data_IF_330059310467
#
_entry.id   IF_330059310467
#
_cell.length_a   1.000
_cell.length_b   1.000
_cell.length_c   1.000
_cell.angle_alpha   90.00
_cell.angle_beta   90.00
_cell.angle_gamma   90.00
#
_symmetry.space_group_name_H-M   'P 1'
#
loop_
_entity.id
_entity.type
_entity.pdbx_description
1 polymer ?
#
# COMPACT_ATOMS: atom_id res chain seq x y z
N UNK A 1 -12.45 -16.77 16.75
CA UNK A 1 -11.04 -16.26 17.56
C UNK A 1 -10.70 -15.12 16.24
N UNK A 2 -9.95 -13.99 16.04
CA UNK A 2 -9.41 -13.57 15.03
C UNK A 2 -8.20 -14.08 14.29
N UNK A 3 -7.62 -15.24 15.44
CA UNK A 3 -6.50 -15.65 15.07
C UNK A 3 -6.71 -16.96 13.74
N UNK A 4 -8.19 -17.27 13.69
CA UNK A 4 -8.58 -18.13 12.36
C UNK A 4 -8.72 -17.87 11.18
N UNK A 5 -8.74 -15.95 11.45
CA UNK A 5 -8.89 -15.58 10.06
C UNK A 5 -7.66 -15.20 9.25
N UNK A 6 -6.49 -15.71 9.93
CA UNK A 6 -4.75 -15.64 9.41
C UNK A 6 -4.47 -16.77 9.45
N UNK A 7 -4.76 -17.57 7.99
CA UNK A 7 -3.65 -19.40 7.98
C UNK A 7 -2.65 -18.83 8.47
N UNK A 8 -1.77 -20.17 8.81
CA UNK A 8 0.09 -20.26 8.98
C UNK A 8 0.57 -20.10 7.32
N UNK A 9 -0.27 -20.06 6.31
CA UNK A 9 0.49 -19.95 4.96
C UNK A 9 0.48 -19.25 4.60
N UNK A 10 1.46 -18.67 4.06
CA UNK A 10 2.52 -17.35 3.77
C UNK A 10 1.47 -16.45 2.88
N UNK A 11 1.09 -17.13 1.74
CA UNK A 11 0.59 -16.55 0.28
C UNK A 11 -1.13 -16.33 0.82
N UNK A 12 -1.53 -16.70 2.34
CA UNK A 12 -3.05 -16.30 1.75
C UNK A 12 -3.50 -15.29 3.28
N UNK A 13 -2.26 -15.23 3.76
CA UNK A 13 -2.14 -13.94 4.78
C UNK A 13 -1.20 -12.69 4.63
N UNK A 14 -0.73 -12.50 3.63
CA UNK A 14 0.09 -11.26 3.22
C UNK A 14 -0.65 -10.17 3.07
N UNK A 15 -0.51 -9.21 4.04
CA UNK A 15 -1.26 -7.61 3.65
C UNK A 15 -1.69 -7.04 2.30
N UNK A 16 -0.66 -7.74 1.66
CA UNK A 16 -0.05 -7.34 0.38
C UNK A 16 -0.09 -7.90 -0.64
N UNK A 17 -0.56 -9.18 -0.60
CA UNK A 17 -0.52 -10.40 -1.55
C UNK A 17 0.78 -10.32 -2.15
N UNK A 18 1.89 -10.27 -1.28
CA UNK A 18 3.26 -10.44 -1.87
C UNK A 18 3.91 -11.67 -2.26
N UNK A 19 2.86 -12.58 -1.43
CA UNK A 19 3.08 -14.27 -1.50
C UNK A 19 4.58 -14.18 -0.55
N UNK A 20 5.52 -14.43 -1.50
CA UNK A 20 6.30 -15.32 -0.70
C UNK A 20 7.56 -14.16 -0.92
N UNK A 21 7.65 -13.32 -1.82
CA UNK A 21 8.35 -12.05 -1.89
C UNK A 21 8.31 -11.21 -0.53
N UNK A 22 9.67 -11.18 -0.35
CA UNK A 22 9.87 -10.07 1.03
C UNK A 22 9.46 -11.16 2.35
N UNK A 23 9.11 -12.36 2.10
CA UNK A 23 9.13 -13.42 3.26
C UNK A 23 10.56 -13.95 3.80
N UNK A 24 10.97 -12.69 4.96
CA UNK A 24 11.86 -13.32 6.08
C UNK A 24 11.84 -14.42 6.79
N UNK A 25 10.28 -14.16 7.43
CA UNK A 25 9.40 -15.66 8.08
C UNK A 25 8.18 -15.31 7.87
N UNK A 26 7.05 -15.91 8.14
CA UNK A 26 5.86 -15.87 8.15
C UNK A 26 5.86 -15.15 9.35
N UNK A 27 6.24 -14.42 10.52
CA UNK A 27 6.36 -13.78 11.76
C UNK A 27 6.56 -12.24 11.10
N UNK A 28 7.71 -11.88 10.07
CA UNK A 28 7.58 -10.94 9.36
C UNK A 28 6.47 -10.04 8.67
N UNK A 29 5.35 -11.11 7.89
CA UNK A 29 4.70 -10.62 7.68
C UNK A 29 3.41 -10.55 8.54
N UNK A 30 3.18 -11.31 9.51
CA UNK A 30 2.27 -10.36 10.47
C UNK A 30 2.70 -9.22 11.41
N UNK A 31 3.69 -8.88 11.40
CA UNK A 31 4.77 -7.58 11.59
C UNK A 31 4.53 -6.42 10.51
N UNK A 32 4.88 -6.90 9.69
CA UNK A 32 4.53 -6.07 8.22
C UNK A 32 3.50 -5.33 8.20
N UNK A 33 2.26 -6.10 9.14
CA UNK A 33 0.80 -5.65 8.72
C UNK A 33 0.78 -4.52 9.82
N UNK A 34 1.69 -3.88 10.65
CA UNK A 34 2.13 -3.03 11.88
C UNK A 34 2.21 -1.56 11.14
N UNK A 35 2.03 -1.53 10.19
CA UNK A 35 1.70 0.21 9.32
C UNK A 35 0.44 0.99 9.71
N UNK A 36 0.59 1.00 11.15
CA UNK A 36 -0.77 1.57 11.93
C UNK A 36 -1.08 2.76 11.28
N UNK A 37 -2.38 3.19 11.02
CA UNK A 37 -2.95 4.46 11.32
C UNK A 37 -2.68 5.71 12.13
N UNK A 38 -2.06 6.70 11.31
CA UNK A 38 -1.33 8.38 11.19
C UNK A 38 0.24 7.73 11.10
N UNK A 39 0.72 6.86 11.51
CA UNK A 39 2.03 6.64 11.14
C UNK A 39 2.99 7.11 9.80
N UNK A 40 1.77 7.56 8.50
CA UNK A 40 2.29 7.94 7.34
C UNK A 40 2.77 9.47 7.57
N UNK A 41 2.82 10.52 8.83
CA UNK A 41 2.65 11.79 9.25
C UNK A 41 4.14 11.88 9.20
N UNK A 42 4.70 10.72 9.98
CA UNK A 42 6.27 10.82 10.32
C UNK A 42 7.14 10.67 8.73
N UNK A 43 6.15 9.84 7.86
CA UNK A 43 7.11 9.64 6.22
C UNK A 43 6.76 11.03 5.74
N UNK A 44 5.67 12.02 5.69
CA UNK A 44 5.59 13.04 5.26
C UNK A 44 6.23 14.28 5.91
N UNK A 45 6.36 14.43 7.00
CA UNK A 45 6.57 15.55 7.62
C UNK A 45 8.02 15.92 8.36
N UNK A 46 8.53 14.30 8.32
CA UNK A 46 9.67 14.02 9.28
C UNK A 46 11.09 14.10 8.65
N UNK A 47 11.08 14.22 6.80
CA UNK A 47 12.29 13.96 6.08
C UNK A 47 11.08 12.17 5.38
N UNK A 48 10.45 12.07 5.13
CA UNK A 48 10.57 10.37 4.62
C UNK A 48 10.43 10.77 3.18
N UNK A 49 10.02 9.80 2.18
CA UNK A 49 10.17 9.48 1.24
C UNK A 49 9.08 10.29 0.25
N UNK A 50 7.45 10.25 1.46
CA UNK A 50 6.53 10.87 0.77
C UNK A 50 6.63 12.79 0.74
N UNK A 51 7.74 13.44 1.30
CA UNK A 51 8.43 14.30 1.47
C UNK A 51 8.18 15.05 0.31
N UNK A 52 8.70 14.88 -0.78
CA UNK A 52 9.20 15.19 -2.16
C UNK A 52 8.16 15.35 -3.27
N UNK A 53 7.23 14.16 -2.84
CA UNK A 53 5.96 14.06 -3.72
C UNK A 53 5.16 15.16 -3.57
N UNK A 54 4.66 15.11 -2.40
CA UNK A 54 3.71 16.22 -1.71
C UNK A 54 4.37 17.39 -2.15
N UNK A 55 5.89 17.75 -1.84
CA UNK A 55 5.82 19.50 -2.51
C UNK A 55 5.92 19.08 -3.99
N UNK A 56 6.13 18.37 -4.83
CA UNK A 56 6.28 18.48 -6.04
C UNK A 56 4.87 18.50 -6.80
N UNK A 57 3.93 17.88 -5.99
CA UNK A 57 2.64 18.04 -6.51
C UNK A 57 1.97 19.28 -5.81
N UNK A 58 2.42 19.85 -5.02
CA UNK A 58 2.01 21.00 -4.48
C UNK A 58 2.05 21.97 -5.07
N UNK A 59 3.58 21.94 -5.47
CA UNK A 59 4.28 22.94 -6.73
C UNK A 59 3.67 23.06 -8.04
N UNK A 60 3.16 21.60 -8.48
CA UNK A 60 3.40 21.76 -10.12
C UNK A 60 2.11 20.63 -10.34
N UNK A 61 1.51 20.20 -9.74
CA UNK A 61 -0.03 19.56 -9.93
C UNK A 61 0.73 17.54 -10.29
N UNK A 62 1.47 17.75 -10.17
CA UNK A 62 2.21 16.40 -10.93
C UNK A 62 3.43 15.98 -9.83
N UNK A 63 3.36 14.66 -8.84
CA UNK A 63 4.10 14.31 -8.03
C UNK A 63 5.40 13.85 -8.45
N UNK A 64 6.06 13.62 -10.11
CA UNK A 64 6.71 13.35 -10.34
C UNK A 64 8.09 14.34 -10.24
N UNK A 65 9.05 14.55 -9.88
CA UNK A 65 10.28 15.44 -10.48
C UNK A 65 11.93 14.56 -10.60
N UNK A 66 12.74 15.26 -10.44
CA UNK A 66 14.11 14.77 -10.60
C UNK A 66 14.19 14.28 -9.54
N UNK A 67 14.21 14.34 -8.24
CA UNK A 67 14.67 13.86 -6.87
C UNK A 67 13.42 12.22 -6.44
N UNK A 68 12.65 12.22 -7.52
CA UNK A 68 11.94 11.15 -6.65
C UNK A 68 12.09 9.79 -8.20
N UNK A 69 11.62 8.72 -7.86
CA UNK A 69 11.05 7.69 -8.67
C UNK A 69 10.20 8.14 -9.24
N UNK A 70 10.11 7.50 -10.62
CA UNK A 70 8.39 7.54 -11.02
C UNK A 70 7.17 7.03 -10.53
N UNK A 71 6.17 7.84 -10.03
CA UNK A 71 4.83 7.19 -9.67
C UNK A 71 3.76 7.68 -11.24
N UNK A 72 3.55 6.28 -11.84
CA UNK A 72 2.54 6.41 -13.06
C UNK A 72 0.88 6.91 -12.70
N UNK A 73 0.51 7.76 -13.05
CA UNK A 73 -1.12 7.73 -12.88
C UNK A 73 -2.07 6.84 -12.99
N UNK A 74 -2.72 6.93 -11.82
CA UNK A 74 -3.33 5.82 -11.90
C UNK A 74 -4.90 5.75 -13.01
N UNK A 75 -4.95 4.29 -13.37
CA UNK A 75 -5.96 4.22 -14.40
C UNK A 75 -6.57 3.12 -14.01
N UNK A 76 -7.97 3.01 -14.49
CA UNK A 76 -8.65 1.12 -14.11
C UNK A 76 -8.02 0.46 -14.93
N UNK A 77 -7.39 0.74 -16.12
CA UNK A 77 -6.72 -0.43 -16.80
C UNK A 77 -5.42 -0.78 -16.40
N UNK A 78 -4.45 0.15 -15.99
CA UNK A 78 -3.24 0.19 -15.08
C UNK A 78 -3.48 0.81 -13.66
N UNK A 79 -4.02 0.12 -12.66
CA UNK A 79 -4.09 0.89 -11.36
C UNK A 79 -2.63 0.87 -10.66
N UNK A 80 -1.99 1.52 -10.94
CA UNK A 80 0.00 1.74 -10.33
C UNK A 80 -0.05 2.24 -9.12
N UNK A 81 0.13 1.91 -8.06
CA UNK A 81 0.28 2.53 -6.49
C UNK A 81 1.93 3.13 -6.75
N UNK A 82 1.84 4.31 -5.85
CA UNK A 82 3.40 3.94 -5.35
C UNK A 82 3.64 3.43 -3.68
N UNK A 83 4.20 2.61 -3.95
CA UNK A 83 4.86 1.61 -2.15
C UNK A 83 5.64 2.15 -2.03
N UNK A 84 5.42 2.28 -0.85
CA UNK A 84 6.46 2.72 0.29
C UNK A 84 7.03 1.51 0.81
N UNK A 85 8.37 1.08 1.37
CA UNK A 85 9.64 0.04 1.75
C UNK A 85 9.98 0.37 2.56
N UNK A 86 10.01 -0.81 3.27
CA UNK A 86 11.09 -0.97 4.06
C UNK A 86 12.83 -1.70 3.63
N UNK A 87 13.79 -0.73 3.87
CA UNK A 87 15.28 -1.03 3.39
C UNK A 87 15.43 -0.14 2.30
N UNK A 88 16.45 -0.60 1.45
CA UNK A 88 17.74 -0.21 0.47
C UNK A 88 16.56 0.14 -0.55
N UNK A 89 15.86 -0.04 -0.99
CA UNK A 89 14.86 0.50 -1.85
C UNK A 89 13.42 0.70 -1.37
N UNK A 90 13.39 2.10 -1.20
CA UNK A 90 12.00 2.67 -0.31
C UNK A 90 11.25 2.80 -0.94
N UNK A 91 11.06 2.49 -2.21
CA UNK A 91 9.86 2.80 -3.06
C UNK A 91 9.61 1.70 -4.04
N UNK A 92 8.47 1.35 -4.99
CA UNK A 92 8.29 0.54 -5.78
C UNK A 92 6.85 0.67 -6.39
N UNK A 93 7.04 0.60 -7.51
CA UNK A 93 5.69 0.82 -8.49
C UNK A 93 4.87 -0.46 -7.90
N UNK A 94 3.76 -0.53 -7.49
CA UNK A 94 3.06 -2.39 -7.67
C UNK A 94 1.44 -1.93 -8.13
N UNK A 95 0.98 -2.93 -8.41
CA UNK A 95 -0.47 -3.00 -8.76
C UNK A 95 -1.85 -3.04 -7.39
N UNK A 96 -2.83 -2.55 -7.70
CA UNK A 96 -3.55 -2.26 -6.81
C UNK A 96 -5.17 -2.86 -6.95
N UNK A 97 -4.54 -4.33 -6.93
CA UNK A 97 -5.31 -5.33 -7.34
C UNK A 97 -5.80 -6.48 -5.83
N UNK A 98 -5.55 -5.66 -4.70
CA UNK A 98 -5.67 -6.96 -3.44
C UNK A 98 -6.94 -6.80 -2.73
N UNK A 99 -7.09 -7.66 -2.25
CA UNK A 99 -8.76 -7.84 -2.09
C UNK A 99 -9.83 -7.60 -2.49
N UNK A 100 -9.41 -7.50 -3.86
CA UNK A 100 -10.37 -6.68 -4.60
C UNK A 100 -12.34 -7.58 -4.83
N UNK A 101 -12.21 -9.19 -4.31
CA UNK A 101 -13.57 -9.37 -3.97
C UNK A 101 -14.21 -8.80 -2.56
N UNK A 102 -13.53 -8.72 -1.47
CA UNK A 102 -13.67 -8.27 -0.35
C UNK A 102 -14.39 -6.49 -0.88
N UNK A 103 -13.42 -5.99 -1.26
CA UNK A 103 -13.95 -4.34 -1.59
C UNK A 103 -15.12 -4.79 -1.96
N UNK A 104 -14.86 -5.24 -3.35
CA UNK A 104 -16.22 -5.20 -3.89
C UNK A 104 -17.54 -6.25 -3.14
N UNK A 105 -17.63 -6.39 -2.46
CA UNK A 105 -18.52 -7.14 -1.60
C UNK A 105 -18.90 -6.00 -0.77
N UNK A 106 -18.17 -4.47 -0.20
CA UNK A 106 -18.41 -3.87 0.24
C UNK A 106 -19.03 -2.56 -0.30
N UNK A 107 -18.80 -2.78 -1.24
CA UNK A 107 -19.07 -1.75 -2.44
C UNK A 107 -20.47 -1.84 -2.61
N UNK A 108 -20.75 -3.09 -3.02
CA UNK A 108 -22.27 -2.89 -3.16
C UNK A 108 -23.57 -3.14 -2.12
N UNK A 109 -22.97 -3.93 -0.99
CA UNK A 109 -23.52 -3.80 0.41
C UNK A 109 -23.30 -1.72 0.31
N UNK A 110 -22.82 -1.22 0.20
CA UNK A 110 -22.79 0.52 0.84
C UNK A 110 -23.83 0.91 -0.50
N UNK A 111 -24.13 0.51 -1.55
CA UNK A 111 -24.71 0.99 -2.73
C UNK A 111 -26.48 0.34 -2.24
N UNK A 112 -26.39 -0.75 -1.62
CA UNK A 112 -27.57 -1.44 -1.82
C UNK A 112 -28.13 -0.86 -0.24
N UNK A 113 -27.62 -0.32 0.57
CA UNK A 113 -28.33 0.38 1.84
C UNK A 113 -27.66 1.64 2.41
N UNK A 114 -27.52 2.56 1.49
CA UNK A 114 -27.36 3.63 1.29
C UNK A 114 -27.79 4.58 2.95
N UNK A 115 -26.89 4.94 3.43
CA UNK A 115 -27.44 5.92 5.10
C UNK A 115 -28.34 6.99 4.81
#
# INVERSE_FOLDING_TARGET
MLASLYTSELVDGSPFDTGFLDAVTAQYKRIAAFQAHETDIDNIYFDGELTDYLVNFAGALDPNARTVPSWPAYTAAAPNLMTLLDGFVATAVTQDTYRAAGMLFLTNVTLQFPL
#
